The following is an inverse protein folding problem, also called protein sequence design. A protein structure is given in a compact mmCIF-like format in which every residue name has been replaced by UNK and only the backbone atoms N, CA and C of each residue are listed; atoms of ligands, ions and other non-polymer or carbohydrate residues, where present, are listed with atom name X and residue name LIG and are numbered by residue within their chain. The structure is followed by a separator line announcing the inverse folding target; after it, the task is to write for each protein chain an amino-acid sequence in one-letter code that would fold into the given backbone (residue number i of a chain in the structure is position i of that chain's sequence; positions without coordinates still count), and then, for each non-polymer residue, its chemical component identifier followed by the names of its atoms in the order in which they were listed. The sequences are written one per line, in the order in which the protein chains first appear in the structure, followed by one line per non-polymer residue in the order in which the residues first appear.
data_IF_631802935468
#
_entry.id   IF_631802935468
#
_cell.length_a   1.000
_cell.length_b   1.000
_cell.length_c   1.000
_cell.angle_alpha   90.00
_cell.angle_beta   90.00
_cell.angle_gamma   90.00
#
_symmetry.space_group_name_H-M   'P 1'
#
loop_
_entity.id
_entity.type
_entity.pdbx_description
1 polymer ?
#
# COMPACT_ATOMS: atom_id res chain seq x y z
N UNK A 1 -13.86 10.10 -2.19
CA UNK A 1 -13.05 11.33 -1.45
C UNK A 1 -11.92 11.74 -1.78
N UNK A 2 -11.46 13.05 -2.00
CA UNK A 2 -10.17 13.45 -1.85
C UNK A 2 -9.92 14.48 -1.21
N UNK A 3 -8.49 14.06 -0.36
CA UNK A 3 -8.29 14.86 0.43
C UNK A 3 -6.88 15.18 0.28
N UNK A 4 -5.98 16.41 0.34
CA UNK A 4 -4.79 17.44 0.50
C UNK A 4 -4.05 16.94 1.52
N UNK A 5 -3.06 16.51 1.35
CA UNK A 5 -1.87 16.49 2.15
C UNK A 5 -0.79 16.73 1.83
N UNK A 6 0.61 16.99 2.94
CA UNK A 6 1.44 17.85 3.13
C UNK A 6 2.28 17.18 1.81
N UNK A 7 2.23 15.89 1.52
CA UNK A 7 3.27 15.08 0.88
C UNK A 7 2.14 14.96 -1.15
N UNK A 8 1.12 15.61 -0.87
CA UNK A 8 0.66 15.20 -2.14
C UNK A 8 -1.00 15.33 -2.43
N UNK A 9 -1.61 14.30 -2.73
CA UNK A 9 -3.50 13.95 -2.31
C UNK A 9 -3.49 12.40 -2.38
N UNK A 10 -4.50 11.96 -1.84
CA UNK A 10 -5.53 10.96 -1.56
C UNK A 10 -6.72 10.90 -1.82
N UNK A 11 -6.92 9.65 -2.85
CA UNK A 11 -8.66 9.77 -3.31
C UNK A 11 -8.88 8.48 -2.98
N UNK A 12 -10.09 8.25 -2.19
CA UNK A 12 -10.57 6.91 -1.83
C UNK A 12 -11.15 6.15 -3.26
N UNK A 13 -10.95 5.07 -3.57
CA UNK A 13 -11.49 5.05 -4.60
C UNK A 13 -12.07 3.49 -4.19
N UNK A 14 -12.37 2.39 -3.12
CA UNK A 14 -13.13 1.99 -2.53
C UNK A 14 -12.68 1.46 -0.45
N UNK A 15 -13.48 0.93 -0.30
CA UNK A 15 -13.28 0.94 1.54
C UNK A 15 -15.02 0.50 2.10
N UNK A 16 -14.32 -0.53 3.08
CA UNK A 16 -15.61 -1.52 3.71
C UNK A 16 -14.60 -1.70 5.21
N UNK A 17 -15.38 -2.14 5.72
CA UNK A 17 -14.56 -2.31 7.24
C UNK A 17 -13.06 -3.65 7.39
N UNK A 18 -13.07 -3.77 6.26
CA UNK A 18 -11.59 -4.83 6.28
C UNK A 18 -10.69 -4.29 5.30
N UNK A 19 -10.82 -3.52 4.25
CA UNK A 19 -9.86 -3.21 3.17
C UNK A 19 -10.31 -1.75 2.41
N UNK A 20 -9.63 -1.02 2.56
CA UNK A 20 -9.47 0.08 1.83
C UNK A 20 -8.61 0.49 0.67
N UNK A 21 -8.94 0.84 -0.29
CA UNK A 21 -8.11 1.39 -1.75
C UNK A 21 -8.21 2.52 -2.34
N UNK A 22 -6.60 3.32 -1.77
CA UNK A 22 -6.41 5.15 -2.08
C UNK A 22 -5.47 5.11 -3.70
N UNK A 23 -6.20 5.61 -4.57
CA UNK A 23 -4.88 6.59 -5.31
C UNK A 23 -4.60 7.45 -4.62
N UNK A 24 -2.67 7.60 -4.13
CA UNK A 24 -2.17 8.82 -3.93
C UNK A 24 -1.34 9.28 -5.18
N UNK A 25 -1.60 10.96 -5.03
CA UNK A 25 -0.53 11.36 -6.21
C UNK A 25 0.70 12.20 -5.13
N UNK A 26 2.15 12.03 -5.14
CA UNK A 26 2.79 12.24 -4.23
C UNK A 26 4.15 13.33 -5.17
N UNK A 27 4.71 14.17 -4.69
CA UNK A 27 5.63 15.37 -4.81
C UNK A 27 6.80 15.05 -4.37
N UNK A 28 7.57 14.93 -5.12
CA UNK A 28 9.16 14.59 -5.28
C UNK A 28 9.45 15.40 -4.25
N UNK A 29 10.46 14.43 -3.31
CA UNK A 29 10.90 15.44 -1.97
C UNK A 29 10.70 14.99 -0.73
N UNK A 30 9.53 14.60 -1.23
CA UNK A 30 7.96 14.55 0.45
C UNK A 30 8.24 13.05 0.71
N UNK A 31 7.30 13.53 2.06
CA UNK A 31 7.23 12.34 3.15
C UNK A 31 6.11 12.52 3.54
N UNK A 32 5.52 11.19 3.84
CA UNK A 32 4.70 10.88 4.60
C UNK A 32 5.09 11.06 6.47
N UNK A 33 4.10 10.70 7.30
CA UNK A 33 4.49 10.75 8.46
C UNK A 33 5.05 9.33 8.83
N UNK A 34 6.18 9.07 9.93
CA UNK A 34 6.51 7.87 10.43
C UNK A 34 5.51 6.98 11.35
N UNK A 35 4.89 6.14 11.18
CA UNK A 35 3.80 5.86 11.86
C UNK A 35 3.54 4.46 11.63
N UNK A 36 2.91 3.50 12.72
CA UNK A 36 2.17 2.33 12.38
C UNK A 36 0.56 1.82 12.62
N UNK A 37 -0.09 0.67 12.56
CA UNK A 37 -0.85 0.48 12.40
C UNK A 37 -1.36 -0.75 13.30
N UNK A 38 -1.86 -0.65 14.59
CA UNK A 38 -2.16 -1.81 15.38
C UNK A 38 -2.40 -3.53 14.58
N UNK A 39 -3.73 -3.38 13.45
CA UNK A 39 -4.21 -3.74 13.17
C UNK A 39 -4.47 -4.50 11.55
N UNK A 40 -3.75 -3.41 11.01
CA UNK A 40 -3.82 -3.48 9.42
C UNK A 40 -2.81 -3.90 8.95
N UNK A 41 -2.84 -4.19 7.59
CA UNK A 41 -1.78 -4.16 6.49
C UNK A 41 -1.18 -2.99 5.75
N UNK A 42 -0.64 -2.42 5.02
CA UNK A 42 -0.38 -1.58 4.17
C UNK A 42 0.14 -1.97 3.21
N UNK A 43 -0.29 -1.64 1.44
CA UNK A 43 0.41 -2.05 0.57
C UNK A 43 0.65 -0.41 -0.22
N UNK A 44 1.58 -0.71 -0.78
CA UNK A 44 2.09 0.09 -1.70
C UNK A 44 2.36 -0.58 -3.47
N UNK A 45 1.69 -0.09 -4.26
CA UNK A 45 1.72 0.07 -5.81
C UNK A 45 1.76 0.81 -6.75
N UNK A 46 2.90 1.21 -6.95
CA UNK A 46 3.71 2.29 -7.46
C UNK A 46 3.40 2.38 -9.13
N UNK A 47 2.79 3.40 -9.92
CA UNK A 47 1.64 3.36 -11.22
C UNK A 47 2.31 4.56 -11.97
N UNK A 48 3.76 5.32 -11.04
CA UNK A 48 4.29 6.52 -11.89
C UNK A 48 4.98 6.81 -11.28
N UNK A 49 6.23 6.96 -11.28
CA UNK A 49 7.43 7.65 -10.53
C UNK A 49 8.28 6.47 -9.34
N UNK A 50 8.72 7.32 -8.99
CA UNK A 50 9.42 6.19 -7.70
C UNK A 50 8.88 6.84 -6.53
N UNK A 51 8.96 5.65 -5.70
CA UNK A 51 8.83 5.81 -4.04
C UNK A 51 9.31 5.21 -3.41
N UNK A 52 10.15 4.98 -2.39
CA UNK A 52 10.63 4.58 -0.79
C UNK A 52 9.83 4.27 0.03
N UNK A 53 9.50 2.79 0.35
CA UNK A 53 8.99 2.42 1.33
C UNK A 53 10.10 2.28 2.71
N UNK A 54 10.54 2.93 3.40
CA UNK A 54 11.14 2.78 4.80
C UNK A 54 10.06 1.87 6.00
N UNK A 55 10.70 1.07 6.51
CA UNK A 55 10.01 0.06 7.96
C UNK A 55 10.96 -0.21 8.82
N UNK A 56 10.93 0.88 9.84
CA UNK A 56 11.98 0.28 11.34
C UNK A 56 11.39 -0.89 11.84
N UNK A 57 12.01 -2.06 11.61
CA UNK A 57 12.04 -3.61 12.12
C UNK A 57 12.58 -3.11 13.61
N UNK A 58 12.29 -4.35 14.86
CA UNK A 58 12.75 -4.72 15.88
C UNK A 58 13.12 -3.91 16.97
N UNK A 59 12.33 -2.93 17.01
CA UNK A 59 12.51 -1.61 18.18
C UNK A 59 13.76 -0.39 17.60
N UNK A 60 13.44 -0.47 15.96
CA UNK A 60 14.12 0.42 15.41
C UNK A 60 15.75 0.04 15.12
N UNK A 61 16.38 -1.10 15.51
CA UNK A 61 17.79 -1.64 15.53
C UNK A 61 17.92 -1.84 14.22
N UNK A 62 16.74 -2.01 12.96
CA UNK A 62 16.83 -2.62 11.67
C UNK A 62 16.09 -1.46 10.26
N UNK A 63 16.65 -0.92 9.52
CA UNK A 63 16.20 -0.09 8.98
C UNK A 63 15.94 -0.90 7.74
N UNK A 64 14.70 -0.98 7.05
CA UNK A 64 14.83 -1.46 5.83
C UNK A 64 14.31 -0.84 4.81
N UNK A 65 14.69 -0.40 3.62
CA UNK A 65 14.12 0.46 2.83
C UNK A 65 14.16 -0.51 1.18
N UNK A 66 12.84 -0.17 0.39
CA UNK A 66 12.58 -0.75 -0.20
C UNK A 66 12.03 0.43 -1.32
N UNK A 67 12.81 0.24 -3.07
CA UNK A 67 12.46 1.23 -4.00
C UNK A 67 11.26 0.86 -4.67
N UNK A 68 10.51 1.72 -4.87
CA UNK A 68 9.53 0.67 -5.67
C UNK A 68 9.20 1.66 -6.97
N UNK A 69 10.02 1.35 -8.46
CA UNK A 69 9.10 1.98 -9.68
C UNK A 69 8.22 1.42 -10.40
N UNK A 70 7.30 1.99 -11.26
CA UNK A 70 6.49 1.35 -12.11
C UNK A 70 6.10 0.02 -12.32
N UNK A 71 5.14 -0.73 -11.71
CA UNK A 71 4.76 -1.84 -11.53
C UNK A 71 5.07 -2.82 -10.14
N UNK A 72 6.01 -1.89 -9.27
CA UNK A 72 6.14 -2.86 -8.46
C UNK A 72 5.51 -2.16 -6.94
N UNK A 73 5.38 -3.38 -6.22
CA UNK A 73 4.56 -3.20 -5.04
C UNK A 73 5.43 -3.95 -3.77
N UNK A 74 4.77 -3.25 -2.58
CA UNK A 74 5.15 -4.06 -1.23
C UNK A 74 4.32 -3.52 -0.52
N UNK A 75 4.60 -4.65 0.75
CA UNK A 75 3.63 -4.24 1.63
C UNK A 75 4.42 -4.25 3.26
N UNK A 76 3.53 -4.00 3.96
CA UNK A 76 3.95 -3.59 5.33
C UNK A 76 3.17 -4.06 6.38
N UNK A 77 3.43 -4.76 7.52
CA UNK A 77 3.07 -5.71 8.44
C UNK A 77 2.49 -4.80 9.20
N UNK A 78 1.17 -5.41 10.08
CA UNK A 78 0.55 -4.49 11.64
C UNK A 78 1.96 -3.95 12.46
N UNK A 79 1.93 -3.35 13.22
CA UNK A 79 3.15 -3.21 14.33
C UNK A 79 4.17 -2.99 13.69
N UNK A 80 4.94 -2.53 12.74
CA UNK A 80 5.64 -1.72 12.02
C UNK A 80 5.66 -0.20 12.01
N UNK A 81 6.47 0.63 12.15
CA UNK A 81 6.65 1.61 11.77
C UNK A 81 7.09 1.98 10.84
N UNK A 82 6.28 2.96 9.51
CA UNK A 82 6.84 2.79 8.13
C UNK A 82 6.96 4.30 7.85
N UNK A 83 7.52 4.66 6.68
CA UNK A 83 6.87 6.20 6.33
C UNK A 83 7.73 5.70 4.67
N UNK A 84 6.96 6.67 3.44
CA UNK A 84 7.02 6.58 2.24
C UNK A 84 7.87 8.09 1.91
N UNK A 85 9.14 8.31 1.23
CA UNK A 85 9.78 9.07 0.39
C UNK A 85 9.40 9.28 -0.73
N UNK A 86 8.74 10.52 -1.85
CA UNK A 86 9.08 10.51 -3.20
C UNK A 86 10.24 10.72 -3.72
N UNK A 87 10.49 10.03 -4.34
CA UNK A 87 12.26 10.17 -5.30
C UNK A 87 11.43 11.13 -6.49
N UNK A 88 10.57 10.43 -6.81
CA UNK A 88 9.87 11.17 -8.01
C UNK A 88 8.62 11.87 -8.00
N UNK A 89 7.85 13.05 -8.28
CA UNK A 89 6.66 12.96 -8.53
C UNK A 89 6.18 11.75 -9.44
N UNK A 90 5.05 11.45 -9.27
CA UNK A 90 4.28 9.76 -9.47
C UNK A 90 2.83 9.84 -8.41
N UNK A 91 2.60 8.68 -8.73
CA UNK A 91 1.36 7.82 -8.15
C UNK A 91 1.25 6.54 -7.63
N UNK A 92 0.43 6.22 -7.06
CA UNK A 92 0.88 4.90 -6.46
C UNK A 92 -1.20 4.48 -6.10
N UNK A 93 -1.24 3.31 -5.37
CA UNK A 93 -1.83 2.57 -5.29
C UNK A 93 -1.83 2.52 -3.69
N UNK A 94 -2.71 2.78 -2.64
CA UNK A 94 -2.43 2.24 -1.21
C UNK A 94 -3.40 1.58 -1.03
N UNK A 95 -3.16 0.62 -0.13
CA UNK A 95 -4.00 -0.48 0.09
C UNK A 95 -3.70 -0.46 1.69
N UNK A 96 -5.27 -1.11 2.37
CA UNK A 96 -5.01 -1.04 3.91
C UNK A 96 -5.92 -2.79 3.85
N UNK A 97 -5.80 -3.82 4.62
CA UNK A 97 -6.18 -4.76 4.76
C UNK A 97 -6.22 -5.33 6.21
N UNK A 98 -7.33 -6.03 6.64
CA UNK A 98 -7.33 -7.13 7.67
C UNK A 98 -6.66 -8.28 7.10
N UNK A 99 -6.13 -9.09 7.92
CA UNK A 99 -5.83 -10.58 6.71
C UNK A 99 -6.98 -11.36 6.99
N UNK A 100 -6.96 -11.99 6.06
CA UNK A 100 -7.80 -13.16 5.20
C UNK A 100 -7.37 -14.41 5.08
N UNK A 101 -8.44 -15.27 4.93
CA UNK A 101 -7.97 -16.46 4.49
C UNK A 101 -8.26 -17.09 3.14
N UNK A 102 -6.87 -17.10 2.81
CA UNK A 102 -7.20 -17.29 1.34
C UNK A 102 -7.63 -18.52 0.82
N UNK A 103 -7.60 -19.40 1.48
CA UNK A 103 -8.50 -21.22 1.10
C UNK A 103 -10.08 -20.92 1.34
N UNK A 104 -10.45 -19.75 2.01
CA UNK A 104 -11.88 -19.12 2.07
C UNK A 104 -12.54 -19.11 0.92
N UNK A 105 -13.05 -20.63 0.48
CA UNK A 105 -13.82 -20.36 -0.65
C UNK A 105 -14.38 -21.68 -1.00
N UNK A 106 -16.18 -21.72 -1.08
CA UNK A 106 -16.93 -23.13 -0.96
C UNK A 106 -17.46 -22.80 -2.77
N UNK A 107 -17.42 -24.42 -3.44
CA UNK A 107 -17.29 -24.43 -4.76
C UNK A 107 -18.79 -25.07 -5.06
N UNK A 108 -19.69 -25.15 -5.54
CA UNK A 108 -20.94 -25.45 -5.93
C UNK A 108 -20.86 -26.25 -7.22
N UNK A 109 -19.57 -25.37 -8.53
CA UNK A 109 -19.13 -25.58 -9.38
C UNK A 109 -17.22 -25.49 -9.88
N UNK A 110 -17.55 -25.93 -10.99
CA UNK A 110 -15.86 -25.63 -11.32
C UNK A 110 -16.13 -24.84 -12.15
N UNK A 111 -15.06 -23.70 -12.60
CA UNK A 111 -14.75 -23.08 -13.71
C UNK A 111 -14.73 -23.57 -15.07
N UNK A 112 -15.00 -23.13 -16.52
CA UNK A 112 -15.03 -23.72 -17.43
C UNK A 112 -14.58 -22.62 -18.58
N UNK A 113 -13.53 -23.55 -19.71
CA UNK A 113 -13.50 -22.92 -20.81
C UNK A 113 -14.46 -22.06 -21.58
N UNK A 114 -14.43 -21.32 -22.29
CA UNK A 114 -15.48 -21.15 -23.78
C UNK A 114 -14.95 -21.92 -24.74
N UNK A 115 -13.47 -22.66 -24.85
CA UNK A 115 -12.82 -23.50 -25.66
C UNK A 115 -12.96 -24.76 -25.55
N UNK A 116 -13.89 -25.15 -24.54
CA UNK A 116 -13.45 -26.89 -24.24
C UNK A 116 -14.44 -27.48 -24.64
#
# INVERSE_FOLDING_TARGET
MKAGKVWGQTSTIFQNGVFEFHHIIFNKGSKCSKHKHKYKWNGFHVTKGQLIIRVWKNNYDLLDETILSKGEWTTVKPGEYHQFEAVSDGEALELYWAEFDHDDIERETVGESSGS
#
